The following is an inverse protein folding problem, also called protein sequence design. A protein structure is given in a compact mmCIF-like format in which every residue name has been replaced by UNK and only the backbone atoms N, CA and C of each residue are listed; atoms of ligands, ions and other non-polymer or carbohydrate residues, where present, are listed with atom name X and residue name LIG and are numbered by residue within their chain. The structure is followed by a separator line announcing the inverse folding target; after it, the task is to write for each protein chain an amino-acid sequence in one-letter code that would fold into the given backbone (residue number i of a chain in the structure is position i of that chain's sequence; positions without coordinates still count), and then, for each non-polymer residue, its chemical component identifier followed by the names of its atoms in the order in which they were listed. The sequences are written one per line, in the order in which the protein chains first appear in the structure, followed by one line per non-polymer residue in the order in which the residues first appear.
data_IF_096681528353
#
_entry.id   IF_096681528353
#
_cell.length_a   1.000
_cell.length_b   1.000
_cell.length_c   1.000
_cell.angle_alpha   90.00
_cell.angle_beta   90.00
_cell.angle_gamma   90.00
#
_symmetry.space_group_name_H-M   'P 1'
#
loop_
_entity.id
_entity.type
_entity.pdbx_description
1 polymer ?
#
# COMPACT_ATOMS: atom_id res chain seq x y z
N UNK A 1 -49.72 17.17 44.48
CA UNK A 1 -49.60 16.86 43.24
C UNK A 1 -48.30 17.51 42.78
N UNK A 2 -47.73 19.15 42.90
CA UNK A 2 -46.75 19.55 42.60
C UNK A 2 -45.11 19.42 43.11
N UNK A 3 -44.98 18.15 44.08
CA UNK A 3 -43.57 17.83 44.41
C UNK A 3 -42.95 16.37 43.66
N UNK A 4 -44.37 15.82 42.72
CA UNK A 4 -44.27 14.54 41.90
C UNK A 4 -43.95 14.79 40.83
N UNK A 5 -44.05 16.30 40.26
CA UNK A 5 -43.82 17.00 38.94
C UNK A 5 -42.47 17.16 38.99
N UNK A 6 -41.67 17.93 40.03
CA UNK A 6 -40.37 18.23 40.64
C UNK A 6 -39.56 17.27 40.72
N UNK A 7 -39.80 15.91 41.05
CA UNK A 7 -38.64 14.85 41.60
C UNK A 7 -38.88 14.02 39.81
N UNK A 8 -39.69 14.07 39.20
CA UNK A 8 -39.63 13.70 37.47
C UNK A 8 -39.02 14.50 37.04
N UNK A 9 -38.84 16.11 36.63
CA UNK A 9 -38.09 16.74 36.51
C UNK A 9 -36.40 16.73 36.32
N UNK A 10 -36.36 16.26 38.14
CA UNK A 10 -35.07 16.07 38.11
C UNK A 10 -34.11 14.98 38.04
N UNK A 11 -34.94 13.93 37.75
CA UNK A 11 -34.42 12.88 37.41
C UNK A 11 -34.41 12.81 35.94
N UNK A 12 -35.10 13.33 35.11
CA UNK A 12 -34.67 13.49 33.34
C UNK A 12 -33.82 14.59 33.33
N UNK A 13 -33.76 15.33 34.05
CA UNK A 13 -32.26 16.27 34.23
C UNK A 13 -30.66 15.49 34.49
N UNK A 14 -31.13 14.54 35.37
CA UNK A 14 -30.11 13.63 35.41
C UNK A 14 -29.29 12.43 34.39
N UNK A 15 -30.73 12.18 33.91
CA UNK A 15 -30.71 11.22 32.62
C UNK A 15 -30.16 12.02 31.56
N UNK A 16 -30.39 13.50 31.50
CA UNK A 16 -29.59 14.09 29.89
C UNK A 16 -28.17 14.31 30.55
N UNK A 17 -27.81 14.27 31.83
CA UNK A 17 -26.60 14.61 32.05
C UNK A 17 -25.40 13.37 32.18
N UNK A 18 -26.00 12.36 31.58
CA UNK A 18 -24.80 11.00 31.73
C UNK A 18 -24.11 11.62 30.43
N UNK A 19 -22.76 11.73 30.43
CA UNK A 19 -21.93 11.79 29.25
C UNK A 19 -22.22 10.63 28.27
N UNK A 20 -21.98 10.78 27.28
CA UNK A 20 -21.87 9.84 26.20
C UNK A 20 -21.26 9.11 26.26
N UNK A 21 -21.66 7.63 25.99
CA UNK A 21 -20.00 6.80 26.38
C UNK A 21 -18.89 7.22 25.35
N UNK A 22 -18.13 7.86 25.40
CA UNK A 22 -16.98 8.25 24.67
C UNK A 22 -16.40 6.51 23.83
N UNK A 23 -16.79 6.18 22.99
CA UNK A 23 -16.52 5.14 22.54
C UNK A 23 -14.82 5.97 22.14
N UNK A 24 -13.73 5.26 23.27
CA UNK A 24 -12.64 5.39 23.08
C UNK A 24 -12.38 4.44 21.82
N UNK A 25 -11.05 4.38 21.03
CA UNK A 25 -10.73 3.75 20.03
C UNK A 25 -10.51 1.97 20.30
N UNK A 26 -11.73 1.32 20.28
CA UNK A 26 -12.04 -0.24 20.41
C UNK A 26 -10.42 -1.12 20.27
N UNK A 27 -9.66 -0.17 19.52
CA UNK A 27 -8.56 -1.45 19.30
C UNK A 27 -7.65 -0.42 20.18
N UNK A 28 -6.23 -1.47 21.00
CA UNK A 28 -5.11 -1.09 21.14
C UNK A 28 -4.29 -1.20 20.53
N UNK A 29 -2.90 -0.26 20.92
CA UNK A 29 -1.30 -0.42 19.75
C UNK A 29 -0.93 -2.01 19.33
N UNK A 30 -1.31 -2.50 20.38
CA UNK A 30 -1.11 -3.70 20.67
C UNK A 30 -1.98 -4.94 19.48
N UNK A 31 -3.50 -4.16 19.56
CA UNK A 31 -4.15 -5.20 18.98
C UNK A 31 -4.17 -5.39 17.01
N UNK A 32 -4.49 -3.57 16.88
CA UNK A 32 -3.91 -3.43 15.73
C UNK A 32 -2.70 -4.10 15.16
N UNK A 33 -1.45 -3.83 15.73
CA UNK A 33 -0.35 -4.69 15.32
C UNK A 33 -0.20 -5.76 15.01
N UNK A 34 -1.47 -6.72 15.46
CA UNK A 34 -1.53 -8.06 15.32
C UNK A 34 -2.81 -8.58 14.54
N UNK A 35 -3.58 -7.42 14.27
CA UNK A 35 -5.17 -7.99 13.14
C UNK A 35 -4.28 -8.21 11.53
N UNK A 36 -4.93 -8.92 11.27
CA UNK A 36 -4.63 -9.12 9.29
C UNK A 36 -5.79 -8.28 9.28
N UNK A 37 -6.02 -6.70 8.79
CA UNK A 37 -6.54 -5.93 8.32
C UNK A 37 -7.54 -6.51 7.02
N UNK A 38 -6.68 -7.33 6.38
CA UNK A 38 -7.62 -8.26 5.57
C UNK A 38 -6.81 -7.08 4.05
N UNK A 39 -6.16 -6.76 4.34
CA UNK A 39 -5.68 -5.56 3.33
C UNK A 39 -5.29 -6.44 2.03
N UNK A 40 -6.09 -6.61 0.56
CA UNK A 40 -5.43 -7.06 -0.26
C UNK A 40 -3.48 -6.61 -0.50
N UNK A 41 -3.12 -7.49 -1.08
CA UNK A 41 -1.41 -7.00 -1.40
C UNK A 41 -1.20 -6.10 -2.61
N UNK A 42 -0.45 -5.52 -2.25
CA UNK A 42 -0.31 -4.70 -3.58
C UNK A 42 0.35 -6.09 -5.02
N UNK A 43 0.57 -6.11 -6.41
CA UNK A 43 1.30 -6.72 -6.94
C UNK A 43 2.16 -6.18 -7.64
N UNK A 44 3.18 -7.28 -8.03
CA UNK A 44 4.35 -6.55 -8.87
C UNK A 44 4.20 -7.87 -10.05
N UNK A 45 3.97 -7.18 -11.11
CA UNK A 45 4.10 -8.42 -12.05
C UNK A 45 5.34 -8.15 -12.68
N UNK A 46 6.14 -8.62 -13.25
CA UNK A 46 8.02 -8.76 -14.24
C UNK A 46 7.38 -9.36 -15.18
N UNK A 47 7.05 -8.93 -15.94
CA UNK A 47 7.44 -9.45 -17.50
C UNK A 47 8.63 -10.32 -18.01
N UNK A 48 8.49 -11.47 -18.11
CA UNK A 48 10.28 -12.01 -18.61
C UNK A 48 10.05 -12.32 -20.44
N UNK A 49 11.12 -12.00 -20.81
CA UNK A 49 11.11 -12.32 -22.20
C UNK A 49 10.86 -13.89 -22.47
N UNK A 50 10.76 -14.41 -23.10
CA UNK A 50 10.58 -16.16 -23.60
C UNK A 50 11.84 -16.42 -23.79
N UNK A 51 13.17 -15.89 -23.82
CA UNK A 51 14.30 -16.61 -23.86
C UNK A 51 14.70 -16.75 -22.49
N UNK A 52 14.39 -15.98 -21.45
CA UNK A 52 15.17 -16.83 -20.69
C UNK A 52 14.49 -17.95 -19.98
N UNK A 53 15.55 -18.83 -19.58
CA UNK A 53 15.34 -20.02 -19.26
C UNK A 53 14.08 -20.19 -17.89
N UNK A 54 14.02 -21.34 -17.67
CA UNK A 54 12.49 -22.05 -16.60
C UNK A 54 13.64 -21.30 -15.04
N UNK A 55 14.68 -21.74 -15.29
CA UNK A 55 15.87 -22.15 -13.83
C UNK A 55 16.13 -20.66 -13.19
N UNK A 56 16.49 -19.27 -14.57
CA UNK A 56 16.32 -17.97 -14.21
C UNK A 56 15.00 -17.63 -13.89
N UNK A 57 14.03 -17.78 -14.20
CA UNK A 57 12.39 -17.39 -13.58
C UNK A 57 12.32 -18.42 -12.05
N UNK A 58 12.66 -19.14 -11.50
CA UNK A 58 12.17 -19.55 -10.24
C UNK A 58 13.54 -18.91 -9.29
N UNK A 59 14.41 -18.52 -9.81
CA UNK A 59 15.42 -17.98 -9.18
C UNK A 59 14.99 -16.31 -9.18
N UNK A 60 14.67 -16.00 -10.16
CA UNK A 60 13.79 -14.09 -10.05
C UNK A 60 12.28 -14.86 -9.20
N UNK A 61 12.11 -15.13 -9.40
CA UNK A 61 10.61 -15.96 -7.97
C UNK A 61 11.17 -15.88 -6.87
N UNK A 62 11.95 -16.81 -6.14
CA UNK A 62 12.69 -17.13 -4.99
C UNK A 62 13.43 -15.78 -4.59
N UNK A 63 14.20 -14.97 -5.09
CA UNK A 63 14.51 -14.05 -4.49
C UNK A 63 13.49 -12.90 -4.14
N UNK A 64 12.52 -12.52 -5.43
CA UNK A 64 11.46 -11.13 -5.04
C UNK A 64 10.36 -11.75 -4.10
N UNK A 65 10.07 -12.71 -3.43
CA UNK A 65 9.74 -13.56 -2.73
C UNK A 65 10.47 -13.56 -1.48
N UNK A 66 11.35 -13.91 -1.35
CA UNK A 66 12.64 -13.28 -0.04
C UNK A 66 12.30 -11.63 0.17
N UNK A 67 12.56 -11.19 -0.66
CA UNK A 67 12.68 -9.70 -0.78
C UNK A 67 11.76 -8.61 -0.55
N UNK A 68 9.98 -9.44 -0.65
CA UNK A 68 8.91 -9.10 0.05
C UNK A 68 8.25 -9.78 1.24
N UNK A 69 9.07 -10.56 1.70
CA UNK A 69 8.33 -11.52 3.03
C UNK A 69 7.85 -10.30 3.81
N UNK A 70 8.42 -9.43 4.31
CA UNK A 70 8.00 -8.35 5.47
C UNK A 70 7.00 -7.24 4.98
N UNK A 71 6.37 -7.06 3.63
CA UNK A 71 5.59 -6.27 2.88
C UNK A 71 4.19 -7.19 2.42
N UNK A 72 3.54 -5.79 2.34
CA UNK A 72 2.35 -5.98 1.59
C UNK A 72 2.36 -5.95 0.41
N UNK A 73 3.07 -6.91 -0.71
CA UNK A 73 3.61 -7.35 -1.50
C UNK A 73 3.70 -8.38 -2.07
N UNK A 74 3.08 -8.43 -3.17
CA UNK A 74 3.03 -10.01 -4.04
C UNK A 74 3.70 -9.76 -5.32
N UNK A 75 4.65 -10.74 -5.56
CA UNK A 75 5.85 -10.49 -6.71
C UNK A 75 5.59 -11.60 -7.66
N UNK A 76 5.76 -11.67 -8.85
CA UNK A 76 4.96 -12.62 -9.81
C UNK A 76 5.78 -12.66 -11.45
N UNK A 77 6.91 -13.01 -11.33
CA UNK A 77 6.90 -13.35 -12.64
C UNK A 77 6.66 -14.11 -14.09
N UNK A 78 5.89 -13.31 -14.91
CA UNK A 78 5.19 -13.68 -15.71
C UNK A 78 6.17 -13.66 -16.97
N UNK A 79 6.57 -14.97 -17.48
CA UNK A 79 7.05 -15.33 -18.94
C UNK A 79 6.07 -15.05 -20.17
N UNK A 80 6.92 -14.56 -21.23
CA UNK A 80 5.95 -14.16 -22.42
C UNK A 80 5.68 -15.43 -22.98
N UNK A 81 4.21 -15.68 -23.65
CA UNK A 81 3.89 -16.40 -24.51
C UNK A 81 3.40 -17.75 -23.86
N UNK A 82 3.80 -18.19 -21.93
CA UNK A 82 3.16 -19.01 -21.71
C UNK A 82 1.85 -19.37 -21.21
N UNK A 83 1.02 -18.14 -20.89
CA UNK A 83 -0.13 -17.89 -20.73
C UNK A 83 -1.12 -16.97 -20.93
N UNK A 84 -1.73 -16.95 -21.95
CA UNK A 84 -1.96 -16.15 -22.99
C UNK A 84 -3.56 -15.36 -22.60
N UNK A 85 -3.86 -16.00 -21.26
CA UNK A 85 -5.23 -15.66 -20.62
C UNK A 85 -4.83 -15.00 -19.35
N UNK A 86 -3.48 -14.72 -19.03
CA UNK A 86 -2.76 -14.06 -17.83
C UNK A 86 -3.47 -13.14 -17.26
N UNK A 87 -4.00 -13.04 -16.13
CA UNK A 87 -4.79 -11.06 -16.16
C UNK A 87 -3.71 -10.18 -16.31
N UNK A 88 -2.50 -10.52 -15.84
CA UNK A 88 -1.21 -9.17 -16.13
C UNK A 88 -1.22 -8.52 -17.16
N UNK A 89 -1.70 -9.41 -18.36
CA UNK A 89 -1.41 -8.92 -19.97
C UNK A 89 -2.58 -7.20 -20.15
N UNK A 90 -3.29 -7.49 -19.68
CA UNK A 90 -4.32 -5.83 -19.28
C UNK A 90 -3.25 -4.90 -19.05
N UNK A 91 -2.26 -5.09 -18.10
CA UNK A 91 -1.51 -3.81 -17.86
C UNK A 91 -0.64 -3.40 -19.16
N UNK A 92 -0.23 -4.43 -20.11
CA UNK A 92 1.11 -3.92 -20.46
C UNK A 92 0.37 -3.01 -21.69
N UNK A 93 -0.67 -3.60 -22.59
CA UNK A 93 -1.61 -2.39 -23.15
C UNK A 93 -2.06 -0.99 -22.63
N UNK A 94 -2.10 -0.93 -21.27
CA UNK A 94 -2.60 0.45 -20.27
C UNK A 94 -1.48 1.30 -20.05
N UNK A 95 0.22 0.59 -20.33
CA UNK A 95 1.05 1.11 -19.94
C UNK A 95 2.09 1.42 -21.61
N UNK A 96 1.22 1.08 -22.49
CA UNK A 96 2.08 1.18 -23.82
C UNK A 96 3.09 0.14 -23.43
N UNK A 97 3.20 -0.77 -23.33
CA UNK A 97 4.54 -2.10 -23.09
C UNK A 97 4.73 -2.76 -24.31
N UNK A 98 5.58 -2.51 -25.14
CA UNK A 98 5.63 -3.51 -26.10
C UNK A 98 7.08 -4.55 -26.30
N UNK A 99 7.65 -3.96 -25.34
CA UNK A 99 9.02 -4.39 -25.06
C UNK A 99 9.65 -5.71 -23.76
N UNK A 100 10.12 -6.35 -23.36
CA UNK A 100 10.62 -7.27 -22.41
C UNK A 100 12.13 -7.07 -22.03
N UNK A 101 12.56 -6.61 -20.70
CA UNK A 101 11.57 -7.30 -19.68
C UNK A 101 11.30 -6.00 -19.20
N UNK A 102 9.55 -5.89 -18.54
CA UNK A 102 9.07 -4.98 -17.98
C UNK A 102 8.55 -4.95 -16.48
N UNK A 103 8.21 -4.34 -15.74
CA UNK A 103 7.48 -4.03 -14.59
C UNK A 103 6.73 -3.49 -14.26
N UNK A 104 5.25 -3.92 -13.87
CA UNK A 104 3.72 -2.99 -13.23
C UNK A 104 3.96 -3.26 -12.02
N UNK A 105 3.63 -2.44 -11.15
CA UNK A 105 3.24 -2.61 -9.80
C UNK A 105 1.44 -2.41 -9.82
N UNK A 106 0.52 -3.02 -9.39
CA UNK A 106 -0.75 -2.98 -9.14
C UNK A 106 -1.33 -2.48 -7.78
N UNK A 107 -2.14 -1.36 -7.64
CA UNK A 107 -2.90 -1.34 -6.12
C UNK A 107 -3.89 -2.29 -5.81
N UNK A 108 -4.09 -2.28 -4.68
CA UNK A 108 -5.52 -3.31 -4.37
C UNK A 108 -6.69 -3.08 -4.80
N UNK A 109 -6.67 -1.31 -5.11
CA UNK A 109 -7.62 -0.72 -5.83
C UNK A 109 -8.06 -0.51 -7.47
N UNK A 110 -6.64 -1.29 -7.67
CA UNK A 110 -7.18 -1.41 -9.17
C UNK A 110 -5.60 -0.53 -10.51
N UNK A 111 -5.36 0.62 -9.90
CA UNK A 111 -4.56 1.56 -9.82
C UNK A 111 -2.82 0.58 -10.10
N UNK A 112 -2.92 1.18 -11.53
CA UNK A 112 -1.49 0.61 -12.04
C UNK A 112 -0.25 1.71 -12.50
N UNK A 113 1.01 1.19 -12.04
CA UNK A 113 2.40 1.62 -12.35
C UNK A 113 3.44 1.30 -12.84
N UNK A 114 4.08 1.69 -14.05
CA UNK A 114 5.17 0.83 -14.80
C UNK A 114 6.29 1.48 -13.89
N UNK A 115 7.07 0.39 -13.36
CA UNK A 115 8.53 0.66 -12.95
C UNK A 115 9.41 0.47 -13.56
N UNK A 116 10.64 1.45 -13.57
CA UNK A 116 12.03 1.39 -14.06
C UNK A 116 12.51 -0.27 -13.72
N UNK A 117 13.02 -1.06 -14.89
CA UNK A 117 14.22 -2.01 -14.70
C UNK A 117 15.09 -1.19 -15.09
N UNK A 118 16.68 -1.25 -14.06
CA UNK A 118 17.66 -1.22 -14.63
C UNK A 118 18.23 -1.63 -15.55
N UNK A 119 18.60 -1.29 -17.07
CA UNK A 119 19.19 -1.54 -17.98
C UNK A 119 21.24 -2.00 -17.76
N UNK A 120 21.42 -1.66 -16.86
CA UNK A 120 22.80 -1.08 -16.45
C UNK A 120 23.74 -2.46 -15.60
N UNK A 121 22.46 -3.37 -15.17
CA UNK A 121 22.41 -4.44 -14.36
C UNK A 121 22.85 -5.93 -14.90
N UNK A 122 24.00 -6.99 -14.74
CA UNK A 122 23.90 -7.88 -14.76
C UNK A 122 22.98 -8.94 -15.48
N UNK A 123 21.53 -8.88 -14.55
CA UNK A 123 20.77 -10.06 -14.56
C UNK A 123 18.96 -9.09 -14.30
N UNK A 124 17.99 -10.21 -14.64
CA UNK A 124 17.04 -9.72 -14.54
C UNK A 124 16.57 -9.68 -13.30
N UNK A 125 16.85 -10.34 -12.26
CA UNK A 125 17.19 -10.72 -10.75
C UNK A 125 17.55 -9.60 -10.31
N UNK A 126 18.61 -8.82 -10.59
CA UNK A 126 19.25 -7.74 -9.95
C UNK A 126 18.14 -7.01 -10.32
N UNK A 127 17.79 -6.12 -11.65
CA UNK A 127 16.55 -4.97 -12.04
C UNK A 127 15.68 -5.25 -11.18
N UNK A 128 15.26 -6.51 -11.27
CA UNK A 128 13.57 -6.77 -10.29
C UNK A 128 13.70 -6.10 -9.03
N UNK A 129 15.41 -6.31 -8.44
CA UNK A 129 15.52 -6.44 -6.87
C UNK A 129 15.53 -5.02 -6.47
N UNK A 130 16.07 -4.12 -7.33
CA UNK A 130 16.42 -2.93 -7.56
C UNK A 130 15.38 -1.98 -7.74
N UNK A 131 14.96 -2.42 -8.62
CA UNK A 131 13.13 -1.77 -9.08
C UNK A 131 12.57 -1.84 -7.34
N UNK A 132 12.20 -3.03 -6.83
CA UNK A 132 11.96 -3.05 -5.73
C UNK A 132 12.10 -2.57 -4.84
N UNK A 133 13.56 -2.90 -3.80
CA UNK A 133 14.08 -1.75 -2.92
C UNK A 133 14.03 -0.29 -3.11
N UNK A 134 13.06 0.25 -4.98
CA UNK A 134 13.57 1.61 -4.57
C UNK A 134 11.68 1.98 -4.12
N UNK A 135 10.96 1.08 -4.32
CA UNK A 135 9.78 1.38 -3.89
C UNK A 135 9.66 0.83 -2.47
N UNK A 136 10.14 0.13 -1.94
CA UNK A 136 10.31 -0.48 0.00
C UNK A 136 11.12 0.26 0.43
N UNK A 137 11.82 1.13 0.12
CA UNK A 137 12.77 2.15 0.82
C UNK A 137 12.91 3.31 -0.28
N UNK A 138 11.44 4.00 -0.26
CA UNK A 138 11.31 5.39 -0.52
C UNK A 138 11.48 6.43 0.17
N UNK A 139 12.53 7.60 -0.12
CA UNK A 139 12.80 8.97 0.64
C UNK A 139 11.46 9.37 1.67
N UNK A 140 10.41 9.22 1.01
CA UNK A 140 9.38 10.09 1.55
C UNK A 140 8.81 8.70 2.80
N UNK A 141 8.66 7.42 2.71
CA UNK A 141 9.00 6.13 3.63
C UNK A 141 9.88 6.52 4.85
N UNK A 142 11.10 6.55 4.28
CA UNK A 142 11.95 6.65 5.43
C UNK A 142 11.93 7.66 6.02
N UNK A 143 11.42 9.04 5.50
CA UNK A 143 11.00 10.36 6.41
C UNK A 143 9.85 9.98 7.44
N UNK A 144 8.23 9.53 6.32
CA UNK A 144 7.27 8.60 7.52
C UNK A 144 8.06 8.42 8.89
N UNK A 145 8.40 6.92 8.82
CA UNK A 145 9.15 6.44 9.90
C UNK A 145 9.98 7.04 10.54
N UNK A 146 10.66 7.91 10.40
CA UNK A 146 11.34 8.67 11.37
C UNK A 146 10.86 9.56 11.75
N UNK A 147 9.81 10.55 11.64
CA UNK A 147 8.76 11.52 12.26
C UNK A 147 7.87 10.23 13.03
N UNK A 148 7.74 9.05 12.85
CA UNK A 148 6.52 8.77 13.38
C UNK A 148 7.05 8.22 14.59
N UNK A 149 8.79 8.00 14.87
CA UNK A 149 8.89 7.61 15.75
C UNK A 149 9.13 8.39 17.05
N UNK A 150 9.27 9.74 16.72
CA UNK A 150 9.35 11.46 17.82
C UNK A 150 7.91 11.76 17.64
N UNK A 151 6.46 11.20 17.27
CA UNK A 151 5.57 12.00 17.27
C UNK A 151 4.04 11.36 17.22
N UNK A 152 3.09 11.47 17.74
CA UNK A 152 1.70 10.80 17.88
C UNK A 152 1.24 10.80 16.67
N UNK A 153 1.72 10.89 15.29
CA UNK A 153 1.52 11.08 13.59
C UNK A 153 2.34 11.67 12.81
N UNK A 154 1.62 11.27 11.78
CA UNK A 154 2.76 12.05 10.81
C UNK A 154 1.24 12.07 9.31
N UNK A 155 1.66 13.85 9.33
CA UNK A 155 0.25 13.96 7.68
C UNK A 155 1.52 13.99 6.71
N UNK A 156 0.67 13.48 6.00
CA UNK A 156 1.19 13.20 4.71
C UNK A 156 0.75 14.09 3.75
N UNK A 157 1.28 15.59 3.12
CA UNK A 157 -0.09 16.26 2.24
C UNK A 157 0.73 15.93 1.01
N UNK A 158 -0.11 15.51 0.06
CA UNK A 158 0.44 15.18 -1.83
C UNK A 158 0.09 16.40 -2.25
N UNK A 159 0.89 17.18 -2.78
CA UNK A 159 0.40 18.64 -3.84
C UNK A 159 -0.16 17.61 -4.91
N UNK A 160 -1.09 18.23 -5.11
CA UNK A 160 -1.69 18.64 -6.67
C UNK A 160 -1.32 19.53 -7.90
N UNK A 161 -1.72 19.57 -8.87
CA UNK A 161 -1.17 20.41 -10.07
C UNK A 161 -1.90 22.03 -9.57
N UNK A 162 -2.83 22.06 -8.75
CA UNK A 162 -3.46 23.07 -8.55
C UNK A 162 -2.65 23.83 -7.16
N UNK A 163 -2.27 25.24 -7.03
CA UNK A 163 -1.63 25.60 -6.34
C UNK A 163 -2.11 26.12 -5.12
N UNK A 164 -3.28 27.08 -5.58
CA UNK A 164 -3.85 27.65 -4.71
C UNK A 164 -4.42 26.25 -2.99
N UNK A 165 -4.86 25.30 -3.82
CA UNK A 165 -5.36 24.60 -2.98
C UNK A 165 -4.29 23.85 -2.14
N UNK A 166 -3.07 23.46 -2.45
CA UNK A 166 -2.05 23.42 -1.83
C UNK A 166 -1.70 24.36 -0.98
N UNK A 167 -1.71 25.87 -1.58
CA UNK A 167 -1.64 26.52 -0.18
C UNK A 167 -2.43 26.51 0.92
N UNK A 168 -3.72 26.50 0.57
CA UNK A 168 -5.02 26.32 1.60
C UNK A 168 -5.01 24.86 2.29
N UNK A 169 -4.20 23.99 1.68
CA UNK A 169 -4.01 22.83 2.42
C UNK A 169 -2.87 22.56 3.69
N UNK A 170 -1.85 23.59 3.38
CA UNK A 170 -0.71 23.82 4.54
C UNK A 170 -1.02 24.61 5.63
N UNK A 171 -2.03 25.26 5.46
CA UNK A 171 -2.64 26.37 6.89
C UNK A 171 -3.27 25.33 7.66
#
# INVERSE_FOLDING_TARGET
MTRLVWLNLAVLGILAALPDPAFGCRYNVREIGFVDVGVEPYRLFVYVPQAVGTGEIDDLKDTLAAASVDTNLRCEPVPAGVDANHPAWRFLSAHGIDSYPAAVMVSPDGPSRRLLLPADVPSLTEAACLSLEAVLDSPTRRQILEKAADSYGVVLLIEGPQHDRNAAARE
#
